data_IF_527397051700
#
_entry.id   IF_527397051700
#
_cell.length_a   1.000
_cell.length_b   1.000
_cell.length_c   1.000
_cell.angle_alpha   90.00
_cell.angle_beta   90.00
_cell.angle_gamma   90.00
#
_symmetry.space_group_name_H-M   'P 1'
#
loop_
_entity.id
_entity.type
_entity.pdbx_description
1 polymer ?
#
# COMPACT_ATOMS: atom_id res chain seq x y z
N UNK A 1 22.69 -18.76 -5.88
CA UNK A 1 21.32 -17.70 -6.28
C UNK A 1 20.62 -17.77 -5.54
N UNK A 2 19.80 -17.16 -5.36
CA UNK A 2 19.38 -16.04 -4.93
C UNK A 2 17.89 -17.20 -4.46
N UNK A 3 17.49 -17.17 -3.51
CA UNK A 3 16.25 -17.67 -3.46
C UNK A 3 15.68 -16.87 -4.10
N UNK A 4 14.19 -17.53 -4.30
CA UNK A 4 13.39 -17.05 -4.85
C UNK A 4 12.35 -16.18 -3.68
N UNK A 5 13.49 -15.49 -2.54
CA UNK A 5 12.73 -14.90 -2.21
C UNK A 5 12.33 -13.16 -2.85
N UNK A 6 11.05 -12.75 -2.56
CA UNK A 6 10.60 -11.70 -3.23
C UNK A 6 11.20 -10.54 -2.04
N UNK A 7 11.74 -9.37 -2.83
CA UNK A 7 12.56 -8.32 -2.08
C UNK A 7 10.98 -8.02 -1.13
N UNK A 8 11.24 -7.11 0.02
CA UNK A 8 10.72 -6.57 0.68
C UNK A 8 10.06 -5.44 -0.01
N UNK A 9 10.25 -4.67 -0.69
CA UNK A 9 9.73 -3.90 -1.58
C UNK A 9 9.22 -4.44 -2.63
N UNK A 10 9.34 -5.48 -3.24
CA UNK A 10 8.86 -6.00 -4.14
C UNK A 10 7.26 -6.68 -3.56
N UNK A 11 7.33 -7.45 -2.67
CA UNK A 11 6.28 -7.60 -1.85
C UNK A 11 5.51 -6.82 -1.42
N UNK A 12 5.81 -5.36 -1.15
CA UNK A 12 4.61 -4.62 -0.77
C UNK A 12 4.36 -3.80 -1.96
N UNK A 13 5.05 -3.82 -3.40
CA UNK A 13 3.96 -3.09 -4.33
C UNK A 13 3.63 -3.77 -5.01
N UNK A 14 3.61 -4.81 -4.83
CA UNK A 14 2.22 -6.05 -5.34
C UNK A 14 1.16 -5.86 -4.68
N UNK A 15 1.81 -6.07 -3.09
CA UNK A 15 0.44 -6.13 -2.00
C UNK A 15 -0.32 -4.70 -2.60
N UNK A 16 0.52 -3.67 -2.41
CA UNK A 16 -0.52 -2.16 -2.50
C UNK A 16 -0.83 -1.99 -3.58
N UNK A 17 -0.82 -2.32 -4.38
CA UNK A 17 -0.95 -2.07 -6.45
C UNK A 17 -1.88 -3.05 -6.73
N UNK A 18 -2.34 -4.34 -6.16
CA UNK A 18 -3.06 -5.44 -6.80
C UNK A 18 -4.97 -4.77 -5.99
N UNK A 19 -5.66 -4.47 -6.52
CA UNK A 19 -7.08 -3.68 -6.30
C UNK A 19 -7.41 -5.45 -5.41
N UNK A 20 -8.11 -5.34 -4.05
CA UNK A 20 -8.35 -6.37 -4.05
C UNK A 20 -9.96 -6.58 -4.48
N UNK A 21 -9.65 -7.99 -4.49
CA UNK A 21 -10.74 -8.98 -5.10
C UNK A 21 -10.50 -8.88 -6.89
N UNK A 22 -9.59 -8.31 -7.34
CA UNK A 22 -8.88 -8.63 -8.87
C UNK A 22 -8.23 -9.94 -9.12
N UNK A 23 -8.05 -10.72 -7.89
CA UNK A 23 -7.49 -11.81 -8.66
C UNK A 23 -8.28 -13.22 -8.48
N UNK A 24 -8.88 -13.77 -9.47
CA UNK A 24 -9.13 -15.01 -9.27
C UNK A 24 -9.67 -16.24 -8.12
N UNK A 25 -7.94 -16.54 -8.34
CA UNK A 25 -7.81 -17.42 -7.30
C UNK A 25 -7.63 -17.14 -5.78
N UNK A 26 -7.73 -15.69 -5.80
CA UNK A 26 -7.05 -15.45 -4.21
C UNK A 26 -7.44 -13.74 -3.70
N UNK A 27 -8.92 -14.00 -4.01
CA UNK A 27 -9.66 -12.37 -4.16
C UNK A 27 -9.20 -11.54 -2.67
N UNK A 28 -8.72 -12.07 -1.51
CA UNK A 28 -8.50 -11.46 -0.41
C UNK A 28 -6.86 -10.81 -1.04
N UNK A 29 -6.20 -11.07 -1.57
CA UNK A 29 -4.89 -10.22 -2.01
C UNK A 29 -5.30 -9.29 -2.37
N UNK A 30 -4.54 -8.23 -1.84
CA UNK A 30 -4.32 -6.78 -2.36
C UNK A 30 -4.65 -6.15 -1.18
N UNK A 31 -5.12 -4.46 -1.62
CA UNK A 31 -5.51 -3.46 -0.70
C UNK A 31 -6.49 -2.54 -1.46
N UNK A 32 -7.39 -2.34 -0.75
CA UNK A 32 -8.32 -1.01 -1.17
C UNK A 32 -8.31 0.28 -1.17
N UNK A 33 -7.06 0.15 -1.79
CA UNK A 33 -6.61 1.90 -1.96
C UNK A 33 -7.24 2.20 -3.58
N UNK A 34 -8.01 1.20 -4.25
CA UNK A 34 -8.37 1.74 -5.29
C UNK A 34 -9.57 2.54 -5.40
N UNK A 35 -10.11 2.24 -3.62
CA UNK A 35 -11.66 2.92 -3.59
C UNK A 35 -11.20 4.12 -3.12
N UNK A 36 -10.03 5.18 -3.35
CA UNK A 36 -9.55 5.98 -2.75
C UNK A 36 -9.68 7.01 -3.87
N UNK A 37 -9.90 6.77 -4.96
CA UNK A 37 -9.19 6.93 -6.42
C UNK A 37 -9.92 8.35 -6.45
N UNK A 38 -11.24 8.35 -6.52
CA UNK A 38 -11.67 10.48 -6.80
C UNK A 38 -12.34 10.90 -5.63
N UNK A 39 -11.52 10.26 -4.27
CA UNK A 39 -11.83 11.23 -3.47
C UNK A 39 -10.84 12.46 -3.02
N UNK A 40 -12.01 13.48 -2.27
CA UNK A 40 -10.80 14.83 -2.13
C UNK A 40 -10.13 14.56 -1.10
N UNK A 41 -8.56 14.63 -1.16
CA UNK A 41 -7.47 14.68 -0.36
C UNK A 41 -8.26 15.89 1.10
N UNK A 42 -8.86 15.18 2.13
CA UNK A 42 -8.23 15.75 3.12
C UNK A 42 -8.19 14.61 4.20
N UNK A 43 -8.80 14.80 5.71
CA UNK A 43 -8.51 14.37 6.91
C UNK A 43 -9.02 12.64 6.85
N UNK A 44 -9.75 13.24 6.22
CA UNK A 44 -10.74 11.40 6.20
C UNK A 44 -10.33 10.58 5.25
N UNK A 45 -9.67 11.23 3.96
CA UNK A 45 -8.91 10.59 2.93
C UNK A 45 -7.69 10.21 3.65
N UNK A 46 -7.01 10.58 4.42
CA UNK A 46 -5.47 10.16 5.33
C UNK A 46 -6.08 9.20 5.94
N UNK A 47 -6.90 9.35 6.84
CA UNK A 47 -6.81 7.85 7.41
C UNK A 47 -7.22 6.84 6.71
N UNK A 48 -8.14 6.85 6.12
CA UNK A 48 -8.52 5.76 4.96
C UNK A 48 -7.41 5.13 4.83
N UNK A 49 -6.50 5.91 4.37
CA UNK A 49 -5.20 5.29 3.24
C UNK A 49 -4.67 4.65 4.15
N UNK A 50 -4.42 5.19 5.67
CA UNK A 50 -3.28 4.51 6.63
C UNK A 50 -4.27 3.52 7.00
N UNK A 51 -5.43 3.25 7.36
CA UNK A 51 -5.83 2.33 7.46
C UNK A 51 -6.20 1.25 6.35
N UNK A 52 -6.20 1.26 5.11
CA UNK A 52 -6.31 1.07 3.82
C UNK A 52 -4.57 0.19 4.01
N UNK A 53 -3.88 0.77 4.20
CA UNK A 53 -2.43 0.27 3.89
C UNK A 53 -2.08 -0.73 5.11
N UNK A 54 -2.31 -0.36 6.50
CA UNK A 54 -2.25 -0.92 7.50
C UNK A 54 -2.78 -2.49 7.19
N UNK A 55 -3.87 -2.36 7.31
CA UNK A 55 -4.64 -3.94 6.86
C UNK A 55 -3.94 -4.43 5.88
N UNK A 56 -3.35 -4.16 4.34
CA UNK A 56 -2.97 -5.04 3.93
C UNK A 56 -1.84 -5.82 4.01
N UNK A 57 -0.76 -4.81 4.84
CA UNK A 57 0.57 -5.17 5.40
C UNK A 57 0.35 -6.20 6.42
N UNK A 58 -0.44 -5.75 7.44
CA UNK A 58 -1.13 -7.06 8.25
C UNK A 58 -0.99 -8.24 7.83
N UNK A 59 -2.09 -8.15 6.52
CA UNK A 59 -2.77 -9.48 6.28
C UNK A 59 -1.06 -9.84 5.49
N UNK A 60 -0.88 -9.41 4.68
CA UNK A 60 0.03 -10.38 3.86
C UNK A 60 1.49 -10.11 3.68
N UNK A 61 1.99 -8.94 4.45
CA UNK A 61 3.61 -8.79 5.14
C UNK A 61 3.52 -8.74 6.29
N UNK A 62 3.57 -9.51 7.58
CA UNK A 62 3.75 -9.64 8.79
C UNK A 62 5.43 -9.47 9.13
N UNK A 63 5.90 -9.19 8.50
CA UNK A 63 7.04 -8.91 9.13
C UNK A 63 7.39 -7.69 9.42
N UNK A 64 7.02 -7.05 8.53
CA UNK A 64 7.05 -5.62 9.32
C UNK A 64 5.52 -4.65 9.82
N UNK A 65 5.86 -3.81 10.69
CA UNK A 65 4.66 -3.05 11.12
C UNK A 65 4.58 -1.68 10.89
N UNK A 66 3.78 -0.81 10.25
CA UNK A 66 3.64 0.35 9.73
C UNK A 66 3.64 1.16 10.61
N UNK A 67 4.44 2.28 10.68
CA UNK A 67 4.75 3.36 11.88
C UNK A 67 3.98 4.22 11.50
N UNK A 68 3.77 5.42 9.99
CA UNK A 68 3.03 6.29 9.94
C UNK A 68 2.98 6.21 8.37
N UNK A 69 2.44 6.96 7.46
CA UNK A 69 1.97 7.18 5.84
C UNK A 69 2.39 8.38 6.08
N UNK A 70 3.27 9.04 4.60
CA UNK A 70 2.95 10.55 4.30
C UNK A 70 3.06 10.17 2.70
N UNK A 71 1.61 11.13 2.67
CA UNK A 71 1.28 11.19 1.22
C UNK A 71 2.11 12.62 0.75
N UNK A 72 3.07 12.17 -0.07
CA UNK A 72 3.50 13.73 -0.79
C UNK A 72 2.57 14.12 -2.34
N UNK A 73 2.06 13.87 -2.40
CA UNK A 73 1.54 14.13 -4.12
C UNK A 73 0.39 13.63 -4.27
N UNK A 74 -0.46 14.43 -4.93
CA UNK A 74 -1.98 13.56 -5.77
C UNK A 74 -2.06 14.47 -6.78
N UNK A 75 -1.64 13.73 -7.95
CA UNK A 75 -1.96 14.53 -9.42
C UNK A 75 -1.97 13.23 -10.69
N UNK A 76 -2.52 13.93 -11.47
CA UNK A 76 -2.89 12.84 -12.60
C UNK A 76 -3.00 11.49 -12.01
N UNK A 77 -4.41 11.06 -11.25
CA UNK A 77 -4.88 10.08 -10.88
C UNK A 77 -3.92 9.29 -10.55
N UNK A 78 -2.85 9.65 -9.77
CA UNK A 78 -1.94 8.62 -8.87
C UNK A 78 -1.45 9.79 -7.72
N UNK A 79 -1.18 9.01 -6.67
CA UNK A 79 -1.17 9.27 -5.05
C UNK A 79 0.27 8.32 -4.92
N UNK A 80 1.21 9.70 -5.13
CA UNK A 80 2.71 9.49 -4.29
C UNK A 80 3.04 9.39 -2.93
N UNK A 81 3.31 8.35 -2.24
CA UNK A 81 3.38 8.10 -0.47
C UNK A 81 4.30 7.75 -0.09
N UNK A 82 4.73 7.88 0.92
CA UNK A 82 5.69 7.21 1.75
C UNK A 82 5.91 6.53 3.09
N UNK A 83 5.46 5.20 2.53
CA UNK A 83 5.43 4.35 4.38
C UNK A 83 6.56 4.52 5.33
N UNK A 84 6.36 4.46 6.35
CA UNK A 84 7.64 4.73 7.47
C UNK A 84 7.20 3.55 8.44
N UNK A 85 8.26 2.98 8.75
CA UNK A 85 7.88 1.25 9.57
C UNK A 85 8.71 1.38 10.54
N UNK A 86 8.12 0.52 12.02
CA UNK A 86 8.59 0.54 12.74
C UNK A 86 10.22 0.10 12.65
N UNK A 87 10.70 -0.34 12.03
CA UNK A 87 12.47 -0.44 11.72
C UNK A 87 13.07 0.29 11.35
N UNK A 88 12.34 1.39 11.22
CA UNK A 88 13.74 2.44 10.88
C UNK A 88 13.74 2.55 8.94
N UNK A 89 12.78 1.34 8.26
CA UNK A 89 12.90 1.38 6.94
C UNK A 89 11.68 1.88 6.09
N UNK A 90 12.00 2.52 4.97
CA UNK A 90 10.72 3.29 4.54
C UNK A 90 10.72 2.81 2.91
N UNK A 91 9.71 2.82 2.11
CA UNK A 91 9.05 2.66 1.11
C UNK A 91 8.39 3.52 0.20
N UNK A 92 8.60 3.86 -0.71
CA UNK A 92 7.99 4.74 -1.37
C UNK A 92 7.42 4.58 -2.46
N UNK A 93 6.40 4.83 -2.96
CA UNK A 93 5.20 4.14 -3.50
C UNK A 93 4.97 5.19 -4.82
N UNK A 94 3.97 4.62 -5.90
CA UNK A 94 2.76 5.13 -6.34
C UNK A 94 1.45 4.46 -6.54
N UNK A 95 0.31 4.83 -6.44
CA UNK A 95 -1.16 4.25 -6.36
C UNK A 95 -1.46 4.63 -8.00
N UNK A 96 -2.06 4.14 -8.84
CA UNK A 96 -2.41 4.58 -10.02
C UNK A 96 -3.77 3.81 -9.97
N UNK A 97 -4.36 4.75 -10.27
CA UNK A 97 -5.93 5.02 -10.43
C UNK A 97 -6.65 4.58 -11.94
#
# INVERSE_FOLDING_TARGET
MKTHQVSLEESLKRILETPLGSRVMLPEFGSKLFLLVDRKLDESFKLDFYRYVAEAIDRWEPRIKLERVALEDVRDSKIFYTLHFTNNTSFSGVVNV
#
